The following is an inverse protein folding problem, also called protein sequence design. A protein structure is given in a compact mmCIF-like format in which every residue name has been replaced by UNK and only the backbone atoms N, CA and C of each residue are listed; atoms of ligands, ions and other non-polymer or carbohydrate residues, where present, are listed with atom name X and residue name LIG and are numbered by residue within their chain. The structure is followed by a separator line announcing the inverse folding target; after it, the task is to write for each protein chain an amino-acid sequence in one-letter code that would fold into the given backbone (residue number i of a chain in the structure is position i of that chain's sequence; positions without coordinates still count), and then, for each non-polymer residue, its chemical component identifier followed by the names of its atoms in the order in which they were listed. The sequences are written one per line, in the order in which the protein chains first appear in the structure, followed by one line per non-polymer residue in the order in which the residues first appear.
data_IF_204824867418
#
_entry.id   IF_204824867418
#
_cell.length_a   1.000
_cell.length_b   1.000
_cell.length_c   1.000
_cell.angle_alpha   90.00
_cell.angle_beta   90.00
_cell.angle_gamma   90.00
#
_symmetry.space_group_name_H-M   'P 1'
#
loop_
_entity.id
_entity.type
_entity.pdbx_description
1 polymer ?
#
# COMPACT_ATOMS: atom_id res chain seq x y z
N UNK A 1 -1.09 17.79 -17.18
CA UNK A 1 -0.31 17.06 -18.26
C UNK A 1 -1.40 17.07 -19.54
N UNK A 2 -0.87 16.32 -20.80
CA UNK A 2 -1.56 16.11 -21.64
C UNK A 2 -1.63 14.23 -21.50
N UNK A 3 -2.73 13.47 -22.42
CA UNK A 3 -2.94 12.29 -22.44
C UNK A 3 -2.02 11.82 -22.75
N UNK A 4 -1.37 11.72 -23.55
CA UNK A 4 -0.18 11.49 -24.19
C UNK A 4 1.64 11.75 -23.80
N UNK A 5 1.69 11.01 -22.18
CA UNK A 5 2.75 11.65 -21.56
C UNK A 5 3.43 10.42 -20.63
N UNK A 6 4.33 10.43 -20.66
CA UNK A 6 5.12 9.79 -19.28
C UNK A 6 4.69 9.69 -17.97
N UNK A 7 4.22 10.90 -17.38
CA UNK A 7 3.58 11.15 -16.17
C UNK A 7 4.98 11.39 -15.44
N UNK A 8 4.62 11.67 -13.74
CA UNK A 8 5.72 12.12 -12.98
C UNK A 8 6.30 10.99 -12.19
N UNK A 9 7.28 11.32 -11.53
CA UNK A 9 7.72 9.94 -10.16
C UNK A 9 6.59 10.04 -8.92
N UNK A 10 5.80 8.74 -8.96
CA UNK A 10 4.94 9.00 -7.55
C UNK A 10 5.40 8.28 -6.62
N UNK A 11 6.32 7.58 -6.38
CA UNK A 11 7.53 6.88 -5.12
C UNK A 11 8.52 6.31 -5.85
N UNK A 12 9.40 6.46 -5.29
CA UNK A 12 10.81 5.67 -5.39
C UNK A 12 10.66 4.02 -4.88
N UNK A 13 11.33 3.49 -5.49
CA UNK A 13 11.15 1.51 -4.83
C UNK A 13 12.97 1.27 -5.24
N UNK A 14 13.22 0.51 -4.51
CA UNK A 14 14.36 -0.64 -4.53
C UNK A 14 13.97 -1.37 -6.09
N UNK A 15 15.05 -1.77 -6.78
CA UNK A 15 15.28 -2.82 -7.96
C UNK A 15 14.46 -3.25 -8.14
N UNK A 16 13.78 -4.31 -7.06
CA UNK A 16 13.07 -5.47 -7.26
C UNK A 16 11.55 -5.22 -6.82
N UNK A 17 11.57 -3.87 -6.60
CA UNK A 17 10.22 -3.64 -5.53
C UNK A 17 9.29 -2.54 -6.93
N UNK A 18 7.84 -3.39 -6.68
CA UNK A 18 6.64 -2.91 -7.54
C UNK A 18 5.52 -2.40 -7.00
N UNK A 19 4.69 -1.54 -7.56
CA UNK A 19 3.69 -0.60 -7.15
C UNK A 19 2.32 -1.76 -7.04
N UNK A 20 1.90 -2.11 -5.77
CA UNK A 20 0.87 -2.98 -5.95
C UNK A 20 -0.43 -2.42 -6.20
N UNK A 21 -0.61 -1.47 -5.36
CA UNK A 21 -1.93 -0.83 -5.77
C UNK A 21 -2.19 1.01 -5.30
N UNK A 22 -2.76 1.40 -6.05
CA UNK A 22 -2.69 3.49 -5.95
C UNK A 22 -4.24 3.06 -5.46
N UNK A 23 -4.37 4.01 -4.02
CA UNK A 23 -5.73 4.43 -3.64
C UNK A 23 -5.83 5.83 -3.05
N UNK A 24 -7.00 6.31 -3.48
CA UNK A 24 -7.14 7.95 -2.67
C UNK A 24 -7.40 7.42 -1.21
N UNK A 25 -7.17 8.35 -0.19
CA UNK A 25 -6.96 8.26 1.06
C UNK A 25 -9.11 8.55 1.42
N UNK A 26 -9.47 8.10 2.39
CA UNK A 26 -10.62 8.01 2.90
C UNK A 26 -10.73 8.31 4.40
N UNK A 27 -10.82 9.03 5.41
CA UNK A 27 -10.89 8.97 6.81
C UNK A 27 -11.90 7.99 7.44
N UNK A 28 -11.27 7.49 8.29
CA UNK A 28 -12.52 6.69 9.32
C UNK A 28 -12.22 5.07 8.41
N UNK A 29 -11.09 5.55 7.57
CA UNK A 29 -10.46 4.02 7.01
C UNK A 29 -9.35 3.21 7.04
N UNK A 30 -9.35 1.77 7.18
CA UNK A 30 -7.81 1.27 6.90
C UNK A 30 -7.34 0.58 5.77
N UNK A 31 -5.87 0.79 6.02
CA UNK A 31 -5.31 0.26 4.76
C UNK A 31 -5.05 -1.47 5.79
N UNK A 32 -5.55 -2.29 4.64
CA UNK A 32 -5.37 -3.69 4.62
C UNK A 32 -4.20 -4.27 4.00
N UNK A 33 -3.22 -4.98 4.29
CA UNK A 33 -2.33 -5.45 3.76
C UNK A 33 -2.41 -7.23 3.93
N UNK A 34 -1.84 -7.89 2.53
CA UNK A 34 -1.57 -8.91 2.89
C UNK A 34 -0.56 -9.84 2.12
N UNK A 35 0.25 -10.85 2.96
CA UNK A 35 1.33 -11.67 2.09
C UNK A 35 0.97 -12.83 1.62
N UNK A 36 2.29 -13.27 0.76
CA UNK A 36 2.15 -14.60 0.38
C UNK A 36 2.06 -15.75 1.18
N UNK A 37 2.60 -15.41 2.26
CA UNK A 37 2.46 -16.11 3.42
C UNK A 37 1.33 -16.43 4.12
N UNK A 38 0.50 -16.00 3.68
CA UNK A 38 -1.00 -15.94 4.34
C UNK A 38 -1.06 -14.41 5.63
N UNK A 39 -0.33 -13.73 6.00
CA UNK A 39 -0.08 -13.11 7.12
C UNK A 39 -0.79 -11.77 6.21
N UNK A 40 -2.06 -11.29 7.44
CA UNK A 40 -2.89 -10.38 7.38
C UNK A 40 -3.09 -9.00 8.11
N UNK A 41 -2.73 -7.93 7.98
CA UNK A 41 -2.95 -6.87 9.31
C UNK A 41 -3.61 -5.64 8.58
N UNK A 42 -4.75 -4.98 9.46
CA UNK A 42 -5.49 -3.58 8.89
C UNK A 42 -4.54 -2.46 9.73
N UNK A 43 -4.02 -1.36 9.40
CA UNK A 43 -3.87 -0.06 10.33
C UNK A 43 -4.50 1.03 10.00
N UNK A 44 -4.97 1.81 10.50
CA UNK A 44 -5.81 3.05 10.32
C UNK A 44 -4.98 3.93 9.68
N UNK A 45 -6.25 4.80 8.80
CA UNK A 45 -5.04 5.46 7.50
C UNK A 45 -4.35 6.74 7.70
N UNK A 46 -5.19 7.14 9.55
CA UNK A 46 -4.40 8.67 10.05
C UNK A 46 -3.08 7.89 10.48
N UNK A 47 -2.37 6.73 10.84
CA UNK A 47 -0.89 6.47 11.43
C UNK A 47 -0.36 6.72 10.01
N UNK A 48 -0.91 6.96 8.61
CA UNK A 48 0.08 6.63 7.52
C UNK A 48 0.48 8.56 7.18
N UNK A 49 1.26 8.86 7.75
CA UNK A 49 1.70 10.44 8.14
C UNK A 49 2.25 10.52 6.16
N UNK A 50 1.54 11.69 6.01
CA UNK A 50 1.66 12.67 4.79
C UNK A 50 2.98 12.86 4.29
N UNK A 51 3.34 12.52 3.08
CA UNK A 51 5.17 12.73 2.55
C UNK A 51 4.99 13.48 0.95
N UNK A 52 5.93 14.12 1.12
CA UNK A 52 6.16 14.70 -0.42
C UNK A 52 6.45 13.33 -1.35
N UNK A 53 5.62 14.10 -2.56
CA UNK A 53 5.55 12.97 -3.78
C UNK A 53 6.97 12.44 -4.50
N UNK A 54 7.12 11.62 -4.71
CA UNK A 54 8.28 10.80 -5.06
C UNK A 54 9.51 10.63 -4.02
N UNK A 55 9.25 10.38 -2.49
CA UNK A 55 9.81 9.73 -1.85
C UNK A 55 10.22 8.37 -2.01
N UNK A 56 10.74 7.66 -0.94
CA UNK A 56 10.76 6.10 -0.91
C UNK A 56 9.76 5.13 0.39
N UNK A 57 8.92 6.98 0.96
CA UNK A 57 7.68 5.99 1.90
C UNK A 57 8.29 5.58 3.17
N UNK A 58 7.07 5.11 3.60
CA UNK A 58 7.69 4.60 5.01
C UNK A 58 7.28 2.94 4.86
N UNK A 59 7.23 2.19 6.05
CA UNK A 59 7.34 1.15 6.18
C UNK A 59 5.97 0.31 6.49
N UNK A 60 5.04 -0.13 6.02
CA UNK A 60 3.39 -0.68 5.78
C UNK A 60 3.43 -1.86 6.66
N UNK A 61 4.43 -2.78 6.59
CA UNK A 61 4.66 -3.98 7.18
C UNK A 61 5.83 -4.85 7.94
N UNK A 62 5.95 -5.06 8.73
CA UNK A 62 7.38 -5.53 9.21
C UNK A 62 7.67 -6.52 8.31
N UNK A 63 8.59 -7.02 7.23
CA UNK A 63 9.46 -7.73 6.18
C UNK A 63 9.64 -8.67 6.95
N UNK A 64 9.18 -10.07 6.88
CA UNK A 64 9.48 -11.66 7.43
C UNK A 64 9.97 -12.28 6.83
N UNK A 65 10.75 -12.83 5.86
CA UNK A 65 11.05 -13.80 4.64
C UNK A 65 10.12 -15.24 4.82
N UNK A 66 9.72 -15.59 6.33
CA UNK A 66 8.58 -16.43 6.43
C UNK A 66 7.89 -16.24 6.08
N UNK A 67 6.75 -15.13 5.70
CA UNK A 67 5.57 -14.38 5.51
C UNK A 67 6.15 -14.19 4.39
N UNK A 68 6.82 -13.75 3.70
CA UNK A 68 6.56 -13.29 2.08
C UNK A 68 6.63 -11.95 2.20
N UNK A 69 6.10 -11.53 0.70
CA UNK A 69 5.67 -10.15 0.50
C UNK A 69 4.92 -9.83 0.23
N UNK A 70 4.24 -8.41 0.05
CA UNK A 70 2.99 -8.10 0.01
C UNK A 70 1.99 -8.87 -1.49
N UNK A 71 0.88 -9.14 -1.57
CA UNK A 71 0.27 -9.66 -2.29
C UNK A 71 -0.94 -8.98 -2.82
N UNK A 72 -1.36 -7.96 -1.18
CA UNK A 72 -2.68 -7.48 -1.70
C UNK A 72 -2.64 -6.40 -0.68
N UNK A 73 -3.36 -4.93 -0.51
CA UNK A 73 -3.21 -3.85 -0.30
C UNK A 73 -4.88 -3.05 -0.63
N UNK A 74 -5.81 -2.96 0.37
CA UNK A 74 -7.04 -2.31 0.06
C UNK A 74 -7.26 -1.34 0.94
N UNK A 75 -8.10 -0.18 0.63
CA UNK A 75 -8.64 0.28 1.70
C UNK A 75 -9.80 -0.13 2.02
N UNK A 76 -10.23 -0.49 3.46
CA UNK A 76 -11.13 -1.09 4.17
C UNK A 76 -12.07 -0.82 4.82
N UNK A 77 -13.43 -0.63 5.55
CA UNK A 77 -13.91 -0.32 6.81
C UNK A 77 -14.27 -1.46 7.71
N UNK A 78 -14.94 -1.53 8.13
CA UNK A 78 -15.43 -2.35 9.26
C UNK A 78 -16.34 -3.40 8.77
N UNK A 79 -16.99 -2.91 7.51
CA UNK A 79 -17.83 -3.83 7.28
C UNK A 79 -17.92 -4.48 6.35
N UNK A 80 -16.38 -3.83 5.52
CA UNK A 80 -16.11 -4.33 4.43
C UNK A 80 -15.61 -6.10 4.69
N UNK A 81 -16.31 -7.01 3.19
CA UNK A 81 -16.10 -8.40 3.27
C UNK A 81 -15.10 -8.66 2.10
N UNK A 82 -14.18 -9.40 2.22
CA UNK A 82 -13.14 -9.92 1.44
C UNK A 82 -13.59 -11.29 0.95
N UNK A 83 -12.50 -11.81 -0.19
CA UNK A 83 -12.37 -12.61 -0.93
C UNK A 83 -10.94 -13.59 -0.27
N UNK A 84 -10.83 -14.61 -0.47
CA UNK A 84 -9.78 -15.28 0.03
C UNK A 84 -9.22 -16.06 -0.91
#
# INVERSE_FOLDING_TARGET
MGRATSGVQGMRFNEEDLLLSLNVVREGTYLLVATSGGYAKRTAIEEYSAQGRGGKGILTIQYDRRRGTLVGALIVDDDTELYA
#
